data_IF_498395834090
#
_entry.id   IF_498395834090
#
_cell.length_a   1.000
_cell.length_b   1.000
_cell.length_c   1.000
_cell.angle_alpha   90.00
_cell.angle_beta   90.00
_cell.angle_gamma   90.00
#
_symmetry.space_group_name_H-M   'P 1'
#
loop_
_entity.id
_entity.type
_entity.pdbx_description
1 polymer ?
#
# COMPACT_ATOMS: atom_id res chain seq x y z
N UNK A 1 -24.53 4.72 -13.89
CA UNK A 1 -24.21 4.86 -12.69
C UNK A 1 -22.71 5.36 -12.52
N UNK A 2 -21.91 6.13 -11.90
CA UNK A 2 -20.41 6.20 -11.60
C UNK A 2 -19.82 4.51 -11.07
N UNK A 3 -19.03 4.01 -11.61
CA UNK A 3 -18.63 2.64 -11.10
C UNK A 3 -18.56 2.52 -9.80
N UNK A 4 -18.91 2.13 -8.81
CA UNK A 4 -18.13 2.00 -7.41
C UNK A 4 -16.88 1.48 -7.56
N UNK A 5 -15.94 2.02 -6.63
CA UNK A 5 -15.21 1.95 -6.59
C UNK A 5 -14.61 0.45 -5.96
N UNK A 6 -13.58 -0.44 -6.65
CA UNK A 6 -13.53 -1.82 -6.52
C UNK A 6 -12.61 -1.84 -4.68
N UNK A 7 -12.59 -3.12 -4.67
CA UNK A 7 -11.69 -3.75 -3.41
C UNK A 7 -10.63 -4.25 -3.77
N UNK A 8 -9.21 -3.89 -3.40
CA UNK A 8 -8.31 -4.14 -3.66
C UNK A 8 -7.10 -5.43 -2.56
N UNK A 9 -6.63 -5.90 -2.87
CA UNK A 9 -5.56 -6.63 -2.30
C UNK A 9 -4.28 -6.50 -2.99
N UNK A 10 -3.29 -6.22 -1.92
CA UNK A 10 -1.79 -5.69 -1.93
C UNK A 10 -0.97 -6.46 -1.55
N UNK A 11 -0.26 -7.02 -2.02
CA UNK A 11 0.86 -7.99 -2.06
C UNK A 11 2.31 -7.73 -2.29
N UNK A 12 2.99 -6.63 -1.58
CA UNK A 12 3.78 -6.15 -1.68
C UNK A 12 5.17 -6.65 -1.43
N UNK A 13 6.34 -6.46 -2.79
CA UNK A 13 7.24 -6.78 -2.76
C UNK A 13 8.36 -5.98 -1.76
N UNK A 14 9.53 -6.38 -1.11
CA UNK A 14 10.23 -5.36 -0.35
C UNK A 14 10.84 -4.52 -0.86
N UNK A 15 11.56 -3.49 -0.11
CA UNK A 15 12.88 -2.77 -0.39
C UNK A 15 12.14 -1.42 -1.37
N UNK A 16 12.84 -1.15 -2.13
CA UNK A 16 12.31 -0.09 -2.95
C UNK A 16 11.09 0.18 -3.91
N UNK A 17 10.75 -1.37 -4.39
CA UNK A 17 9.35 -1.53 -4.80
C UNK A 17 8.05 -1.26 -3.92
N UNK A 18 8.39 -1.71 -2.65
CA UNK A 18 6.99 -0.86 -1.77
C UNK A 18 7.01 0.35 -1.66
N UNK A 19 8.00 0.88 -1.88
CA UNK A 19 8.48 2.35 -1.74
C UNK A 19 7.56 2.88 -2.83
N UNK A 20 7.88 2.39 -3.91
CA UNK A 20 6.92 2.42 -5.58
C UNK A 20 5.46 2.56 -5.42
N UNK A 21 5.05 1.10 -5.01
CA UNK A 21 3.71 1.01 -4.66
C UNK A 21 2.93 1.83 -3.88
N UNK A 22 3.66 2.43 -2.96
CA UNK A 22 2.75 2.95 -1.29
C UNK A 22 2.31 3.96 -2.23
N UNK A 23 2.48 4.60 -3.10
CA UNK A 23 2.09 5.94 -3.95
C UNK A 23 0.94 5.11 -4.24
N UNK A 24 1.10 4.70 -5.32
CA UNK A 24 -0.21 4.04 -5.96
C UNK A 24 -1.25 3.37 -5.29
N UNK A 25 -0.78 3.00 -3.94
CA UNK A 25 -1.95 2.53 -3.23
C UNK A 25 -2.41 3.72 -2.61
N UNK A 26 -1.89 5.09 -1.99
CA UNK A 26 -2.50 6.00 -1.78
C UNK A 26 -3.74 6.89 -2.72
N UNK A 27 -3.00 7.24 -3.74
CA UNK A 27 -4.09 7.99 -4.58
C UNK A 27 -5.24 6.29 -5.34
N UNK A 28 -5.22 5.15 -5.41
CA UNK A 28 -5.89 5.07 -5.49
C UNK A 28 -7.14 4.47 -4.36
N UNK A 29 -6.48 5.09 -2.70
CA UNK A 29 -7.69 4.77 -1.68
C UNK A 29 -8.13 6.46 -1.85
N UNK A 30 -7.46 7.24 -2.28
CA UNK A 30 -7.77 8.54 -2.76
C UNK A 30 -9.13 8.39 -3.53
N UNK A 31 -9.39 7.81 -4.55
CA UNK A 31 -10.46 7.28 -5.41
C UNK A 31 -11.63 6.33 -5.13
N UNK A 32 -11.35 6.32 -3.43
CA UNK A 32 -12.26 5.74 -2.85
C UNK A 32 -12.36 3.99 -3.16
N UNK A 33 -10.81 3.68 -3.02
CA UNK A 33 -11.50 1.95 -3.62
C UNK A 33 -10.74 2.05 -1.64
N UNK A 34 -11.61 0.25 -1.91
CA UNK A 34 -11.08 -0.04 -0.32
C UNK A 34 -9.63 -1.07 -0.95
N UNK A 35 -8.82 -0.49 0.05
CA UNK A 35 -7.53 -1.63 0.23
C UNK A 35 -7.00 -2.30 1.21
N UNK A 36 -6.86 -3.46 1.28
CA UNK A 36 -6.00 -4.55 2.29
C UNK A 36 -4.60 -4.51 1.88
N UNK A 37 -3.31 -4.50 2.38
CA UNK A 37 -2.01 -4.41 2.37
C UNK A 37 -1.67 -5.57 2.96
N UNK A 38 -0.74 -6.53 2.30
CA UNK A 38 -0.06 -7.88 3.41
C UNK A 38 0.93 -6.96 3.72
N UNK A 39 0.95 -7.05 5.16
CA UNK A 39 2.42 -6.51 6.12
C UNK A 39 3.09 -7.84 6.14
N UNK A 40 4.75 -7.72 5.79
CA UNK A 40 5.40 -8.85 5.80
C UNK A 40 6.06 -8.61 6.63
N UNK A 41 6.32 -10.23 7.72
CA UNK A 41 6.64 -10.26 8.97
C UNK A 41 7.81 -10.05 9.49
N UNK A 42 8.81 -9.43 8.53
CA UNK A 42 10.04 -9.13 8.86
C UNK A 42 10.23 -7.12 8.57
N UNK A 43 9.00 -6.37 9.26
CA UNK A 43 8.71 -5.31 9.12
C UNK A 43 9.78 -3.96 9.86
N UNK A 44 10.90 -3.78 8.91
CA UNK A 44 12.42 -3.23 9.33
C UNK A 44 11.97 -2.16 9.94
N UNK A 45 11.85 -2.08 11.58
CA UNK A 45 11.86 -0.51 12.19
C UNK A 45 12.73 -0.11 12.18
N UNK A 46 12.93 0.83 11.09
CA UNK A 46 14.34 1.94 11.12
C UNK A 46 13.70 3.00 12.38
N UNK A 47 14.06 2.63 13.57
CA UNK A 47 14.11 3.43 14.16
C UNK A 47 14.93 4.33 13.92
N UNK A 48 14.88 5.88 13.80
CA UNK A 48 15.58 6.84 13.02
C UNK A 48 16.27 7.30 14.70
N UNK A 49 16.84 6.93 15.72
CA UNK A 49 17.77 7.13 16.41
C UNK A 49 18.57 8.36 15.64
N UNK A 50 18.55 9.28 15.16
CA UNK A 50 19.71 10.43 14.66
C UNK A 50 19.31 11.44 15.92
#
# INVERSE_FOLDING_TARGET
SPAAAGKLLVVPMEGSHWLSMKKVVIELSKRGHEIVVVAPDNTILIDSSD
#
